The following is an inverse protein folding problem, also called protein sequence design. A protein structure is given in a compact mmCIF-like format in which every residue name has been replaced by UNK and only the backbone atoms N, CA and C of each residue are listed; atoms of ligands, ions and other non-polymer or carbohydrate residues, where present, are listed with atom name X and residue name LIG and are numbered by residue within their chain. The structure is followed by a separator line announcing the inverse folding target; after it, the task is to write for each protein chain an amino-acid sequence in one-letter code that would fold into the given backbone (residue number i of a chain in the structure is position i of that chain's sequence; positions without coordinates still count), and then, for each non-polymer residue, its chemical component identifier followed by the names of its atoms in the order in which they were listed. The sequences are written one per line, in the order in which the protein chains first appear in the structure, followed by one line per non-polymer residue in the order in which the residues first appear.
data_IF_426557436746
#
_entry.id   IF_426557436746
#
_cell.length_a   1.000
_cell.length_b   1.000
_cell.length_c   1.000
_cell.angle_alpha   90.00
_cell.angle_beta   90.00
_cell.angle_gamma   90.00
#
_symmetry.space_group_name_H-M   'P 1'
#
loop_
_entity.id
_entity.type
_entity.pdbx_description
1 polymer ?
#
# COMPACT_ATOMS: atom_id res chain seq x y z
N UNK A 1 -66.46 -7.44 26.81
CA UNK A 1 -66.19 -5.93 25.94
C UNK A 1 -65.41 -5.42 26.71
N UNK A 2 -64.17 -5.43 27.07
CA UNK A 2 -62.38 -5.57 26.22
C UNK A 2 -62.85 -4.20 24.80
N UNK A 3 -61.43 -3.98 26.06
CA UNK A 3 -60.34 -3.33 24.50
C UNK A 3 -59.38 -2.52 25.40
N UNK A 4 -58.24 -3.44 25.43
CA UNK A 4 -57.03 -3.69 25.85
C UNK A 4 -56.03 -2.60 25.60
N UNK A 5 -54.88 -2.31 26.20
CA UNK A 5 -53.95 -1.74 25.72
C UNK A 5 -52.64 -2.98 24.69
N UNK A 6 -52.47 -1.98 23.53
CA UNK A 6 -51.88 -2.42 22.34
C UNK A 6 -50.34 -2.16 22.83
N UNK A 7 -50.27 -3.17 23.59
CA UNK A 7 -48.41 -3.49 23.96
C UNK A 7 -47.82 -4.06 22.34
N UNK A 8 -46.94 -2.85 21.95
CA UNK A 8 -46.22 -3.62 20.51
C UNK A 8 -44.94 -4.18 21.15
N UNK A 9 -45.14 -5.84 21.25
CA UNK A 9 -43.97 -6.50 21.22
C UNK A 9 -43.55 -6.40 20.11
N UNK A 10 -41.59 -5.67 20.66
CA UNK A 10 -40.60 -5.85 19.66
C UNK A 10 -39.64 -7.52 19.98
N UNK A 11 -40.22 -7.52 18.75
CA UNK A 11 -39.47 -9.33 18.72
C UNK A 11 -37.95 -9.44 19.42
N UNK A 12 -37.22 -9.42 20.36
CA UNK A 12 -36.24 -9.72 20.95
C UNK A 12 -34.89 -10.63 19.60
N UNK A 13 -34.30 -9.86 18.98
CA UNK A 13 -33.73 -10.13 17.95
C UNK A 13 -32.91 -10.93 17.77
N UNK A 14 -32.82 -12.33 18.34
CA UNK A 14 -32.42 -13.86 18.28
C UNK A 14 -31.26 -13.70 17.37
N UNK A 15 -30.40 -13.41 17.97
CA UNK A 15 -29.10 -14.02 17.81
C UNK A 15 -28.69 -15.59 17.54
N UNK A 16 -28.62 -15.53 15.96
CA UNK A 16 -28.16 -17.16 15.44
C UNK A 16 -27.08 -17.50 16.33
N UNK A 17 -26.65 -18.68 16.55
CA UNK A 17 -25.58 -19.13 16.98
C UNK A 17 -24.56 -19.46 16.38
N UNK A 18 -24.94 -19.50 15.49
CA UNK A 18 -23.91 -19.73 14.10
C UNK A 18 -23.16 -18.62 13.85
N UNK A 19 -23.67 -17.31 13.76
CA UNK A 19 -23.32 -16.23 13.57
C UNK A 19 -21.45 -15.64 14.49
N UNK A 20 -22.45 -16.00 15.78
CA UNK A 20 -20.73 -15.38 16.69
C UNK A 20 -20.17 -16.54 17.15
N UNK A 21 -20.36 -17.91 16.51
CA UNK A 21 -19.26 -19.12 16.71
C UNK A 21 -18.28 -18.73 15.51
N UNK A 22 -18.96 -18.45 13.94
CA UNK A 22 -18.01 -18.41 13.00
C UNK A 22 -17.02 -16.62 13.05
N UNK A 23 -17.72 -15.54 13.50
CA UNK A 23 -17.28 -14.41 13.90
C UNK A 23 -15.91 -14.49 14.47
N UNK A 24 -16.16 -15.31 15.60
CA UNK A 24 -14.90 -16.04 16.85
C UNK A 24 -13.96 -16.92 16.14
N UNK A 25 -14.36 -17.64 15.41
CA UNK A 25 -13.40 -18.60 14.58
C UNK A 25 -12.71 -17.64 13.33
N UNK A 26 -13.51 -17.02 12.82
CA UNK A 26 -12.64 -15.74 11.75
C UNK A 26 -11.31 -14.84 12.34
N UNK A 27 -11.54 -14.42 13.67
CA UNK A 27 -10.65 -13.97 14.39
C UNK A 27 -9.67 -14.54 15.03
N UNK A 28 -9.44 -15.74 14.38
CA UNK A 28 -8.77 -16.83 15.43
C UNK A 28 -7.87 -17.02 14.31
N UNK A 29 -7.91 -16.82 13.29
CA UNK A 29 -7.22 -17.03 12.19
C UNK A 29 -6.43 -15.62 11.53
N UNK A 30 -7.23 -14.37 12.34
CA UNK A 30 -6.45 -13.50 11.89
C UNK A 30 -5.69 -12.76 12.52
N UNK A 31 -4.35 -12.71 12.16
CA UNK A 31 -3.18 -11.83 13.19
C UNK A 31 -3.35 -10.39 13.93
N UNK A 32 -2.47 -10.34 14.90
CA UNK A 32 -2.89 -9.06 15.66
C UNK A 32 -2.42 -8.35 14.52
N UNK A 33 -1.41 -8.25 13.51
CA UNK A 33 -1.04 -7.04 13.07
C UNK A 33 -2.25 -6.41 11.79
N UNK A 34 -2.95 -7.46 11.48
CA UNK A 34 -4.12 -7.23 10.48
C UNK A 34 -5.19 -6.46 11.25
N UNK A 35 -5.58 -7.45 12.34
CA UNK A 35 -6.50 -6.77 13.35
C UNK A 35 -6.38 -5.12 13.74
N UNK A 36 -5.32 -4.57 14.08
CA UNK A 36 -5.09 -3.58 14.93
C UNK A 36 -4.82 -2.87 14.07
N UNK A 37 -4.84 -3.20 12.39
CA UNK A 37 -4.61 -2.51 11.13
C UNK A 37 -6.51 -2.49 11.19
N UNK A 38 -7.66 -2.65 10.59
CA UNK A 38 -8.49 -2.48 10.69
C UNK A 38 -9.42 -1.93 11.91
N UNK A 39 -8.76 -1.57 13.29
CA UNK A 39 -9.08 -1.28 14.40
C UNK A 39 -8.78 0.19 14.34
N UNK A 40 -7.68 0.66 14.13
CA UNK A 40 -7.02 1.71 13.85
C UNK A 40 -8.21 2.99 12.87
N UNK A 41 -9.44 2.37 12.05
CA UNK A 41 -9.97 2.89 11.31
C UNK A 41 -11.86 2.77 12.04
N UNK A 42 -12.47 3.73 11.66
CA UNK A 42 -14.07 3.71 12.11
C UNK A 42 -14.61 2.67 12.12
N UNK A 43 -15.35 1.46 13.36
CA UNK A 43 -16.19 0.31 12.36
C UNK A 43 -17.18 0.43 11.07
N UNK A 44 -17.96 1.75 10.82
CA UNK A 44 -18.49 2.16 9.77
C UNK A 44 -17.37 1.41 8.43
N UNK A 45 -16.42 1.35 8.74
CA UNK A 45 -15.49 1.21 7.45
C UNK A 45 -15.00 -0.32 7.10
N UNK A 46 -15.30 -0.77 8.17
CA UNK A 46 -14.42 -2.17 8.13
C UNK A 46 -15.24 -3.24 7.86
N UNK A 47 -14.31 -4.15 6.91
CA UNK A 47 -15.18 -5.62 6.56
C UNK A 47 -16.63 -5.27 6.36
N UNK A 48 -16.57 -4.01 4.81
CA UNK A 48 -18.10 -4.39 4.17
C UNK A 48 -17.58 -4.77 2.56
N UNK A 49 -18.48 -5.47 2.66
CA UNK A 49 -19.12 -6.45 1.66
C UNK A 49 -19.57 -5.68 0.17
N UNK A 50 -19.21 -6.26 -1.11
CA UNK A 50 -20.05 -5.80 -2.69
C UNK A 50 -20.17 -7.32 -2.73
N UNK A 51 -21.37 -7.23 -3.74
CA UNK A 51 -21.21 -7.99 -4.64
C UNK A 51 -20.78 -7.55 -5.78
N UNK A 52 -19.92 -8.75 -7.00
CA UNK A 52 -20.00 -8.70 -8.22
C UNK A 52 -20.51 -8.96 -8.80
N UNK A 53 -21.73 -8.65 -9.67
CA UNK A 53 -22.78 -9.38 -10.72
C UNK A 53 -22.07 -9.69 -11.25
N UNK A 54 -21.31 -9.04 -11.98
CA UNK A 54 -20.27 -9.47 -13.76
C UNK A 54 -19.85 -10.80 -13.12
N UNK A 55 -19.13 -11.55 -11.71
CA UNK A 55 -18.35 -12.23 -11.92
C UNK A 55 -18.88 -13.35 -10.89
N UNK A 56 -20.65 -13.07 -10.18
CA UNK A 56 -21.50 -13.71 -9.23
C UNK A 56 -20.50 -13.75 -7.88
N UNK A 57 -19.68 -12.99 -7.69
CA UNK A 57 -18.49 -12.90 -6.56
C UNK A 57 -18.69 -12.17 -5.30
N UNK A 58 -18.50 -12.71 -3.98
CA UNK A 58 -19.03 -11.73 -2.76
C UNK A 58 -17.08 -11.28 -2.34
N UNK A 59 -16.95 -9.75 -2.82
CA UNK A 59 -15.86 -9.18 -2.45
C UNK A 59 -16.28 -8.77 -0.93
N UNK A 60 -15.13 -8.55 -0.10
CA UNK A 60 -15.31 -8.05 1.04
C UNK A 60 -13.97 -7.05 1.49
N UNK A 61 -14.03 -5.74 1.65
CA UNK A 61 -12.64 -5.01 1.72
C UNK A 61 -12.83 -5.06 3.40
N UNK A 62 -11.34 -5.10 4.05
CA UNK A 62 -10.41 -4.61 5.20
C UNK A 62 -11.44 -3.68 5.61
N UNK A 63 -11.35 -2.34 4.80
CA UNK A 63 -11.38 -0.98 5.21
C UNK A 63 -11.89 -0.17 3.82
N UNK A 64 -13.68 0.06 3.78
CA UNK A 64 -13.82 0.94 2.88
C UNK A 64 -14.54 1.92 2.97
N UNK A 65 -14.28 3.22 2.90
CA UNK A 65 -14.21 4.64 3.53
C UNK A 65 -14.98 5.22 2.62
N UNK A 66 -16.04 6.37 3.26
CA UNK A 66 -16.53 7.24 2.17
C UNK A 66 -16.54 8.00 0.91
N UNK A 67 -15.19 8.06 1.24
CA UNK A 67 -14.32 8.76 -0.13
C UNK A 67 -13.82 7.80 -1.30
N UNK A 68 -14.57 6.67 -0.79
CA UNK A 68 -14.67 5.54 -2.06
C UNK A 68 -13.23 4.89 -2.56
N UNK A 69 -12.17 4.86 -1.29
CA UNK A 69 -11.18 4.06 -1.11
C UNK A 69 -11.53 3.02 -0.55
N UNK A 70 -10.69 1.80 -1.04
CA UNK A 70 -10.48 0.49 -0.75
C UNK A 70 -9.23 0.50 -0.07
N UNK A 71 -9.28 -0.36 1.41
CA UNK A 71 -7.71 -0.65 1.81
C UNK A 71 -7.35 -1.76 2.00
N UNK A 72 -6.69 -2.44 1.37
CA UNK A 72 -6.57 -3.88 2.16
C UNK A 72 -5.12 -4.43 2.92
N UNK A 73 -5.26 -5.12 4.00
CA UNK A 73 -4.27 -5.56 4.45
C UNK A 73 -3.63 -7.05 4.26
N UNK A 74 -2.02 -7.09 3.87
CA UNK A 74 -1.58 -8.07 3.29
C UNK A 74 -0.73 -8.73 4.24
N UNK A 75 -1.13 -9.49 5.18
CA UNK A 75 0.20 -10.47 5.85
C UNK A 75 0.77 -11.54 5.57
N UNK A 76 -0.04 -12.33 4.37
CA UNK A 76 -0.18 -13.86 4.33
C UNK A 76 0.56 -13.59 2.38
N UNK A 77 1.06 -14.71 2.00
CA UNK A 77 1.25 -14.76 0.21
C UNK A 77 -0.05 -14.51 0.23
N UNK A 78 -0.34 -13.68 -1.49
CA UNK A 78 -1.30 -13.75 -2.46
C UNK A 78 -1.39 -14.47 -3.70
N UNK A 79 -2.32 -14.77 -3.98
CA UNK A 79 -2.53 -15.45 -5.56
C UNK A 79 -1.95 -14.64 -6.91
N UNK A 80 -1.84 -14.67 -7.84
CA UNK A 80 -1.90 -13.39 -8.92
C UNK A 80 -3.61 -13.41 -9.51
N UNK A 81 -4.34 -14.33 -9.25
CA UNK A 81 -5.62 -14.39 -9.62
C UNK A 81 -6.50 -13.74 -8.72
N UNK A 82 -6.21 -13.76 -7.42
CA UNK A 82 -6.90 -12.88 -6.40
C UNK A 82 -6.18 -11.48 -6.60
N UNK A 83 -5.11 -11.26 -6.60
CA UNK A 83 -4.73 -9.66 -6.69
C UNK A 83 -5.50 -9.48 -7.95
N UNK A 84 -5.37 -9.69 -9.39
CA UNK A 84 -6.27 -9.25 -10.06
C UNK A 84 -7.47 -9.03 -10.09
N UNK A 85 -8.29 -9.97 -9.53
CA UNK A 85 -9.73 -10.14 -9.00
C UNK A 85 -10.15 -8.73 -8.19
N UNK A 86 -9.22 -8.66 -7.21
CA UNK A 86 -9.15 -7.48 -6.43
C UNK A 86 -9.31 -6.35 -6.94
N UNK A 87 -7.87 -6.08 -8.11
CA UNK A 87 -7.80 -4.75 -8.73
C UNK A 87 -8.62 -4.13 -9.61
N UNK A 88 -9.02 -5.20 -10.40
CA UNK A 88 -10.23 -4.92 -11.34
C UNK A 88 -11.48 -4.53 -10.53
N UNK A 89 -12.10 -4.88 -9.38
CA UNK A 89 -13.06 -4.71 -8.70
C UNK A 89 -13.20 -3.33 -7.74
N UNK A 90 -11.87 -3.22 -7.25
CA UNK A 90 -11.89 -1.86 -6.43
C UNK A 90 -11.11 -1.09 -7.21
N UNK A 91 -11.79 0.19 -7.61
CA UNK A 91 -10.89 1.72 -8.35
C UNK A 91 -9.83 2.43 -7.95
N UNK A 92 -10.05 2.47 -6.52
CA UNK A 92 -9.41 3.26 -5.58
C UNK A 92 -8.34 1.94 -4.50
N UNK A 93 -7.73 0.84 -4.93
CA UNK A 93 -7.70 0.48 -4.16
C UNK A 93 -5.70 0.59 -3.95
N UNK A 94 -5.65 0.26 -2.04
CA UNK A 94 -4.38 0.71 -1.58
C UNK A 94 -4.37 -1.15 -1.03
N UNK A 95 -2.85 -1.71 -1.08
CA UNK A 95 -2.27 -2.28 -0.70
C UNK A 95 -1.47 -2.18 0.91
N UNK A 96 -2.08 -2.54 1.70
CA UNK A 96 -1.14 -1.84 2.85
C UNK A 96 -0.32 -3.93 3.60
N UNK A 97 0.83 -3.72 2.78
CA UNK A 97 1.71 -5.08 3.15
C UNK A 97 2.21 -5.11 4.58
N UNK A 98 2.21 -5.99 5.10
CA UNK A 98 3.00 -6.44 6.37
C UNK A 98 4.45 -6.56 6.29
N UNK A 99 5.66 -5.59 5.65
CA UNK A 99 7.00 -5.56 5.41
C UNK A 99 8.01 -6.42 6.70
N UNK A 100 7.25 -6.03 7.85
CA UNK A 100 8.22 -7.10 8.90
C UNK A 100 8.87 -8.22 8.41
N UNK A 101 7.86 -9.39 7.67
CA UNK A 101 8.43 -10.59 6.93
C UNK A 101 9.54 -10.47 6.34
N UNK A 102 9.60 -9.37 5.19
CA UNK A 102 10.33 -9.36 4.10
C UNK A 102 11.48 -9.69 4.64
N UNK A 103 12.50 -10.43 3.75
CA UNK A 103 13.56 -11.04 3.64
C UNK A 103 14.27 -9.92 2.79
N UNK A 104 15.64 -9.14 3.12
CA UNK A 104 16.34 -8.60 2.45
C UNK A 104 15.68 -7.40 1.97
N UNK A 105 14.47 -6.66 2.80
CA UNK A 105 13.89 -5.73 2.46
C UNK A 105 14.86 -4.73 2.95
N UNK A 106 16.02 -3.42 2.79
CA UNK A 106 16.34 -2.00 3.30
C UNK A 106 16.27 -1.21 2.54
N UNK A 107 15.69 -0.03 3.70
CA UNK A 107 16.04 1.48 3.43
C UNK A 107 17.53 1.60 2.50
N UNK A 108 17.66 2.51 2.74
CA UNK A 108 18.87 2.63 1.93
C UNK A 108 19.12 4.15 2.50
N UNK A 109 19.53 5.11 0.91
CA UNK A 109 19.82 6.16 1.59
C UNK A 109 19.14 7.47 0.94
N UNK A 110 18.65 8.21 1.42
CA UNK A 110 17.95 9.80 1.33
C UNK A 110 18.35 9.90 -0.25
N UNK A 111 16.80 10.13 -0.90
CA UNK A 111 16.85 10.78 -2.26
C UNK A 111 16.24 12.21 -2.89
N UNK A 112 17.60 12.63 -3.68
CA UNK A 112 16.78 14.04 -3.92
C UNK A 112 15.08 13.67 -4.13
N UNK A 113 14.47 15.34 -4.68
CA UNK A 113 13.19 15.20 -5.42
C UNK A 113 13.32 14.44 -6.93
N UNK A 114 12.79 13.00 -7.08
CA UNK A 114 13.46 12.19 -7.96
C UNK A 114 12.74 13.07 -9.40
N UNK A 115 11.85 14.34 -9.19
CA UNK A 115 12.05 15.01 -10.69
C UNK A 115 12.02 16.44 -10.24
N UNK A 116 13.52 16.50 -9.35
CA UNK A 116 14.26 17.85 -9.31
C UNK A 116 14.43 17.99 -11.11
N UNK A 117 14.23 19.58 -11.75
CA UNK A 117 14.48 19.40 -12.66
C UNK A 117 16.12 19.29 -13.21
N UNK A 118 16.83 19.56 -12.58
CA UNK A 118 18.11 19.38 -12.22
C UNK A 118 18.74 17.72 -12.42
N UNK A 119 17.85 17.15 -12.94
CA UNK A 119 18.52 15.61 -13.02
C UNK A 119 17.42 15.52 -14.02
N UNK A 120 17.05 16.15 -14.86
CA UNK A 120 16.57 15.72 -16.22
C UNK A 120 17.44 15.34 -17.36
N UNK A 121 18.52 15.33 -16.98
CA UNK A 121 19.85 15.17 -17.83
C UNK A 121 20.34 13.95 -17.18
N UNK A 122 19.90 13.34 -16.17
CA UNK A 122 20.54 11.95 -15.39
C UNK A 122 19.27 11.19 -15.56
N UNK A 123 19.65 9.87 -15.35
CA UNK A 123 19.16 8.68 -14.65
C UNK A 123 19.75 7.59 -13.33
N UNK A 124 18.83 7.21 -12.15
CA UNK A 124 19.27 6.76 -11.33
C UNK A 124 19.99 5.32 -12.11
N UNK A 125 20.62 4.84 -11.28
CA UNK A 125 21.34 3.35 -11.47
C UNK A 125 20.74 2.28 -10.36
N UNK A 126 20.68 1.15 -11.21
CA UNK A 126 19.63 0.19 -10.17
C UNK A 126 20.97 -0.80 -9.33
N UNK A 127 21.64 0.07 -8.52
CA UNK A 127 22.67 -0.29 -7.21
C UNK A 127 22.11 0.17 -5.96
N UNK A 128 22.52 -0.80 -5.43
CA UNK A 128 22.86 -0.23 -3.45
C UNK A 128 23.24 1.47 -3.36
N UNK A 129 23.86 1.86 -4.55
CA UNK A 129 24.75 3.07 -4.11
C UNK A 129 23.47 4.07 -4.83
N UNK A 130 23.55 5.37 -4.18
CA UNK A 130 22.83 6.15 -4.85
C UNK A 130 23.81 7.08 -5.83
N UNK A 131 23.80 6.83 -6.87
CA UNK A 131 24.25 7.23 -8.12
C UNK A 131 23.44 7.34 -9.39
N UNK A 132 23.79 7.91 -10.41
CA UNK A 132 23.35 8.45 -11.78
C UNK A 132 24.53 8.30 -12.87
N UNK A 133 23.75 8.15 -14.18
CA UNK A 133 24.54 8.09 -15.19
C UNK A 133 23.72 9.28 -16.15
N UNK A 134 24.76 9.60 -17.28
CA UNK A 134 23.82 11.09 -17.94
C UNK A 134 22.95 10.06 -19.43
N UNK A 135 21.41 11.05 -19.19
CA UNK A 135 20.82 10.12 -20.09
C UNK A 135 21.50 10.39 -21.64
N UNK A 136 22.36 10.96 -21.80
CA UNK A 136 22.86 11.04 -22.78
C UNK A 136 24.03 9.59 -23.23
N UNK A 137 24.40 9.59 -22.37
CA UNK A 137 25.20 8.22 -22.31
C UNK A 137 24.36 6.51 -22.78
N UNK A 138 23.01 6.85 -21.74
CA UNK A 138 21.82 5.59 -22.15
C UNK A 138 21.31 6.27 -23.41
N UNK A 139 21.57 7.22 -24.27
CA UNK A 139 20.57 7.28 -25.76
C UNK A 139 22.15 6.64 -26.60
N UNK A 140 22.53 6.88 -26.26
CA UNK A 140 23.87 6.73 -27.28
C UNK A 140 24.50 5.16 -27.34
N UNK A 141 23.84 4.32 -26.52
CA UNK A 141 23.84 3.33 -26.44
C UNK A 141 25.39 2.47 -25.42
N UNK A 142 26.00 3.75 -24.62
CA UNK A 142 27.11 3.16 -23.94
C UNK A 142 27.13 2.02 -22.88
N UNK A 143 28.09 1.24 -23.33
CA UNK A 143 27.95 -0.04 -22.55
C UNK A 143 28.79 -0.36 -21.33
N UNK A 144 29.64 1.34 -20.73
CA UNK A 144 29.85 1.21 -19.44
C UNK A 144 29.87 2.83 -19.21
N UNK A 145 28.73 3.12 -18.92
CA UNK A 145 28.37 5.19 -18.64
C UNK A 145 29.23 5.32 -17.22
N UNK A 146 29.60 6.66 -17.40
CA UNK A 146 30.34 7.28 -16.26
C UNK A 146 29.34 7.39 -15.12
N UNK A 147 29.40 6.24 -14.08
CA UNK A 147 28.60 6.58 -12.74
C UNK A 147 28.68 7.57 -12.09
N UNK A 148 27.79 8.74 -11.65
CA UNK A 148 28.39 9.51 -11.02
C UNK A 148 27.29 9.68 -9.50
N UNK A 149 28.14 10.05 -8.12
CA UNK A 149 27.69 10.19 -6.72
C UNK A 149 27.20 11.58 -7.05
N UNK A 150 26.69 11.56 -5.84
CA UNK A 150 26.13 13.49 -5.52
C UNK A 150 26.98 14.31 -4.91
N UNK A 151 28.31 13.66 -4.84
CA UNK A 151 29.59 14.30 -4.61
C UNK A 151 30.34 15.34 -6.16
N UNK A 152 29.69 14.24 -6.96
CA UNK A 152 30.36 14.54 -8.48
C UNK A 152 30.21 16.58 -8.58
N UNK A 153 30.98 17.11 -9.15
CA UNK A 153 30.52 18.28 -9.52
C UNK A 153 29.13 18.34 -10.18
N UNK A 154 28.87 18.03 -11.23
CA UNK A 154 27.11 17.38 -11.98
C UNK A 154 26.28 17.75 -10.93
N UNK A 155 26.36 16.83 -9.86
CA UNK A 155 25.29 16.66 -9.07
C UNK A 155 25.48 16.94 -7.45
N UNK A 156 26.30 17.86 -6.89
CA UNK A 156 27.03 18.42 -5.45
C UNK A 156 25.80 19.50 -5.03
N UNK A 157 24.88 20.00 -5.85
CA UNK A 157 24.01 20.68 -6.25
C UNK A 157 22.67 20.46 -5.93
N UNK A 158 22.52 19.15 -6.00
CA UNK A 158 21.18 18.62 -5.80
C UNK A 158 20.91 18.14 -4.25
N UNK A 159 19.95 18.82 -2.94
CA UNK A 159 19.42 18.61 -2.14
C UNK A 159 18.77 17.01 -1.76
N UNK A 160 18.90 16.60 -1.19
CA UNK A 160 18.48 15.12 -0.73
C UNK A 160 16.77 15.40 0.55
N UNK A 161 16.18 15.15 0.14
CA UNK A 161 14.47 15.14 0.76
C UNK A 161 14.92 14.31 1.58
N UNK A 162 13.71 14.67 3.15
CA UNK A 162 13.95 13.99 4.47
C UNK A 162 12.62 12.59 4.16
N UNK A 163 12.21 12.56 3.26
CA UNK A 163 10.87 11.56 3.06
C UNK A 163 11.19 11.03 1.71
N UNK A 164 11.96 10.46 0.75
CA UNK A 164 12.03 9.89 -0.51
C UNK A 164 13.55 9.04 -0.07
N UNK A 165 13.34 7.76 -0.59
CA UNK A 165 14.79 6.95 -0.01
C UNK A 165 14.68 5.63 -1.17
N UNK A 166 15.98 5.59 -1.41
CA UNK A 166 16.36 3.85 -2.38
C UNK A 166 15.70 2.71 -1.56
N UNK A 167 16.06 1.75 -2.16
CA UNK A 167 15.74 0.53 -1.16
C UNK A 167 16.36 0.01 -2.16
N UNK A 168 16.75 -1.84 -1.11
CA UNK A 168 16.97 -2.75 -1.92
C UNK A 168 15.80 -3.69 -1.16
N UNK A 169 15.17 -4.76 -2.16
CA UNK A 169 14.16 -5.99 -1.69
C UNK A 169 14.85 -7.25 -2.30
N UNK A 170 15.67 -8.08 -1.82
CA UNK A 170 16.82 -9.36 -2.27
C UNK A 170 15.31 -9.89 -3.24
N UNK A 171 14.64 -10.50 -2.01
CA UNK A 171 13.30 -11.56 -2.28
C UNK A 171 11.65 -11.28 -2.36
N UNK A 172 11.51 -10.23 -3.56
CA UNK A 172 10.30 -9.55 -3.50
C UNK A 172 9.44 -10.57 -3.83
N UNK A 173 8.22 -10.72 -3.38
CA UNK A 173 7.04 -11.99 -3.91
C UNK A 173 6.66 -11.53 -5.17
N UNK A 174 6.26 -12.64 -6.15
CA UNK A 174 6.48 -12.05 -7.46
C UNK A 174 5.21 -11.43 -8.04
N UNK A 175 4.32 -11.70 -7.26
CA UNK A 175 2.93 -11.49 -7.28
C UNK A 175 3.10 -9.96 -7.23
N UNK A 176 3.03 -9.09 -6.64
CA UNK A 176 3.37 -7.78 -6.10
C UNK A 176 4.15 -6.64 -7.51
N UNK A 177 5.05 -7.32 -8.48
CA UNK A 177 5.03 -6.99 -9.70
C UNK A 177 3.91 -6.58 -10.66
N UNK A 178 2.82 -7.58 -10.51
CA UNK A 178 2.13 -7.34 -11.27
C UNK A 178 1.00 -6.25 -10.83
N UNK A 179 1.09 -5.99 -9.42
CA UNK A 179 -0.03 -4.63 -9.00
C UNK A 179 0.53 -3.23 -9.56
N UNK A 180 -1.37 -2.98 -9.70
CA UNK A 180 -1.11 -1.77 -10.22
C UNK A 180 -1.38 -0.75 -9.51
N UNK A 181 -2.40 -1.27 -8.32
CA UNK A 181 -2.84 -0.53 -7.03
C UNK A 181 -1.43 -0.16 -6.15
N UNK A 182 -1.60 1.05 -5.60
CA UNK A 182 -1.01 1.47 -5.10
C UNK A 182 -0.59 0.21 -3.60
N UNK A 183 0.94 0.74 -3.05
CA UNK A 183 1.44 -0.22 -2.40
C UNK A 183 2.24 0.54 -1.49
N UNK A 184 1.55 0.22 -0.09
CA UNK A 184 2.30 0.43 1.11
C UNK A 184 2.93 -0.32 1.72
N UNK A 185 4.18 -0.05 2.35
CA UNK A 185 4.73 -1.48 3.18
C UNK A 185 4.59 -0.98 4.51
N UNK A 186 4.52 -2.04 5.53
CA UNK A 186 5.00 -1.36 7.21
C UNK A 186 5.38 -1.98 7.46
N UNK A 187 6.73 -1.55 7.93
CA UNK A 187 7.96 -2.27 8.42
C UNK A 187 7.96 -2.20 9.95
N UNK A 188 6.71 -1.70 10.53
CA UNK A 188 6.44 -1.88 11.98
C UNK A 188 6.87 0.29 12.25
N UNK A 189 6.79 0.03 13.29
CA UNK A 189 7.15 1.75 13.84
C UNK A 189 5.94 2.62 13.95
N UNK A 190 6.16 3.46 13.32
CA UNK A 190 5.27 4.80 13.39
C UNK A 190 5.36 5.18 11.75
N UNK A 191 6.44 4.91 10.87
CA UNK A 191 6.72 5.22 9.75
C UNK A 191 6.09 4.22 8.58
N UNK A 192 5.38 4.47 7.41
CA UNK A 192 5.06 3.93 6.46
C UNK A 192 5.65 3.95 5.06
N UNK A 193 5.84 3.34 4.19
CA UNK A 193 6.73 3.65 2.97
C UNK A 193 5.95 3.01 1.69
N UNK A 194 5.07 4.48 1.14
CA UNK A 194 4.54 4.02 -0.23
C UNK A 194 5.84 3.56 -1.38
N UNK A 195 5.93 2.53 -1.96
CA UNK A 195 6.33 2.18 -3.45
C UNK A 195 5.90 2.71 -4.45
N UNK A 196 7.00 3.96 -5.33
CA UNK A 196 6.89 4.55 -6.00
C UNK A 196 8.02 4.30 -7.25
N UNK A 197 7.40 4.82 -8.61
CA UNK A 197 8.80 4.71 -9.49
C UNK A 197 8.72 5.88 -10.39
N UNK A 198 9.96 6.10 -10.54
CA UNK A 198 9.89 7.02 -11.43
C UNK A 198 10.22 6.47 -13.05
N UNK A 199 9.67 7.11 -13.97
CA UNK A 199 10.26 6.39 -15.30
C UNK A 199 11.26 7.22 -15.80
N UNK A 200 12.36 6.46 -16.73
CA UNK A 200 13.27 6.54 -16.93
C UNK A 200 13.88 5.57 -18.13
N UNK A 201 15.12 5.88 -18.56
CA UNK A 201 15.15 5.26 -20.01
C UNK A 201 16.23 4.05 -19.82
N UNK A 202 16.76 3.84 -18.86
CA UNK A 202 17.47 2.59 -18.52
C UNK A 202 16.58 1.51 -17.42
N UNK A 203 15.14 1.76 -17.51
CA UNK A 203 14.25 1.31 -16.65
C UNK A 203 13.75 1.96 -15.34
N UNK A 204 12.85 1.65 -15.36
CA UNK A 204 12.13 2.24 -14.20
C UNK A 204 12.89 2.48 -12.65
N UNK A 205 12.76 3.36 -12.14
CA UNK A 205 13.90 3.29 -10.64
C UNK A 205 12.51 3.55 -9.70
N UNK A 206 12.78 2.38 -8.64
CA UNK A 206 11.27 2.35 -7.73
C UNK A 206 12.36 2.88 -6.62
N UNK A 207 11.58 3.31 -5.92
CA UNK A 207 11.82 4.41 -4.82
C UNK A 207 10.78 3.86 -3.97
N UNK A 208 11.09 4.69 -2.25
CA UNK A 208 10.24 4.81 -1.25
C UNK A 208 9.63 5.94 -0.78
N UNK A 209 8.44 6.63 -0.62
CA UNK A 209 8.12 8.04 -0.21
C UNK A 209 7.63 7.66 1.60
N UNK A 210 8.26 8.30 1.89
CA UNK A 210 8.03 8.00 3.66
C UNK A 210 6.95 9.30 3.99
N UNK A 211 5.78 8.33 4.86
CA UNK A 211 4.38 8.94 4.88
C UNK A 211 4.77 8.22 6.63
N UNK A 212 3.96 9.45 7.50
CA UNK A 212 3.58 8.69 9.11
C UNK A 212 2.28 8.04 9.06
N UNK A 213 2.17 6.65 9.65
CA UNK A 213 0.89 5.78 10.29
C UNK A 213 -0.37 6.65 10.31
N UNK A 214 0.14 7.70 11.33
CA UNK A 214 -0.85 8.20 11.78
C UNK A 214 -1.64 9.82 10.57
N UNK A 215 -1.05 9.98 9.64
CA UNK A 215 -1.26 11.05 8.52
C UNK A 215 -2.39 10.07 7.15
N UNK A 216 -1.37 8.44 7.21
CA UNK A 216 -2.25 7.77 6.15
C UNK A 216 -3.79 7.36 7.08
N UNK A 217 -3.52 7.25 8.18
CA UNK A 217 -5.18 7.06 8.43
C UNK A 217 -5.99 8.25 8.78
N UNK A 218 -5.34 9.31 9.12
CA UNK A 218 -6.27 10.69 9.37
C UNK A 218 -6.59 11.01 7.61
N UNK A 219 -5.76 10.85 6.60
CA UNK A 219 -6.18 10.99 5.19
C UNK A 219 -7.45 10.41 4.32
N UNK A 220 -7.69 8.87 5.00
CA UNK A 220 -8.64 7.95 4.90
C UNK A 220 -9.68 7.84 5.85
N UNK A 221 -9.55 8.84 6.88
CA UNK A 221 -10.56 8.99 7.77
C UNK A 221 -11.09 10.40 7.90
N UNK A 222 -11.73 11.30 6.28
CA UNK A 222 -12.71 11.78 6.64
C UNK A 222 -13.37 12.49 7.72
N UNK A 223 -14.05 12.97 8.29
CA UNK A 223 -15.18 13.30 9.51
C UNK A 223 -16.28 12.61 8.56
N UNK A 224 -16.74 12.17 9.67
CA UNK A 224 -18.26 11.89 9.49
C UNK A 224 -19.34 12.92 9.59
N UNK A 225 -19.79 13.01 8.18
CA UNK A 225 -20.81 14.19 8.56
C UNK A 225 -22.23 13.94 9.05
#
# INVERSE_FOLDING_TARGET
MDNGEIRKDIPDDGLLPGISSLKKEYYRKETVWHRDWKLAFPPSFREVAFYDAANSDLHRADIFTPSGYTIEFQNSPLTLAELKSRESFYPNLIWVLNGKKFKGFKILKHLPDVDDPKLDAYEFCHSDHLSMIRKAEVIQGITNPKILNFYHPELKGVKLTSNLYSFCWKQPHSVWYAATAKIIVDLGGHFLYELKQRKQLNGNYPYLKMLSRKTFIDWHTPPEI
#
